data_IF_389297040011
#
_entry.id   IF_389297040011
#
_cell.length_a   1.000
_cell.length_b   1.000
_cell.length_c   1.000
_cell.angle_alpha   90.00
_cell.angle_beta   90.00
_cell.angle_gamma   90.00
#
_symmetry.space_group_name_H-M   'P 1'
#
loop_
_entity.id
_entity.type
_entity.pdbx_description
1 polymer ?
#
# COMPACT_ATOMS: atom_id res chain seq x y z
N UNK A 1 -2.69 5.92 7.51
CA UNK A 1 -3.11 4.62 6.66
C UNK A 1 -2.62 4.88 5.55
N UNK A 2 -2.59 6.09 4.90
CA UNK A 2 -2.32 5.95 3.50
C UNK A 2 -1.01 5.82 2.95
N UNK A 3 -0.25 6.21 3.44
CA UNK A 3 1.41 5.37 3.97
C UNK A 3 0.98 4.33 3.44
N UNK A 4 0.92 3.13 3.93
CA UNK A 4 0.70 1.91 4.56
C UNK A 4 0.06 1.57 2.90
N UNK A 5 -0.83 1.78 2.48
CA UNK A 5 -1.80 1.80 1.28
C UNK A 5 -0.89 2.05 0.23
N UNK A 6 0.20 2.72 0.00
CA UNK A 6 0.79 3.34 -1.18
C UNK A 6 2.49 2.01 -1.08
N UNK A 7 2.87 1.95 0.67
CA UNK A 7 4.16 1.70 0.15
C UNK A 7 4.03 0.05 0.23
N UNK A 8 2.83 -0.59 0.75
CA UNK A 8 2.75 -2.20 0.82
C UNK A 8 2.96 -2.43 -0.18
N UNK A 9 1.97 -1.91 -1.71
CA UNK A 9 1.94 -2.59 -3.18
C UNK A 9 3.49 -2.88 -3.30
N UNK A 10 4.14 -1.80 -3.03
CA UNK A 10 5.36 -1.73 -3.37
C UNK A 10 6.42 -2.60 -3.32
N UNK A 11 5.99 -2.79 -1.86
CA UNK A 11 7.60 -3.65 -0.90
C UNK A 11 6.87 -5.00 -1.06
N UNK A 12 5.84 -5.33 -1.63
CA UNK A 12 5.08 -7.01 -2.21
C UNK A 12 5.78 -6.82 -3.68
N UNK A 13 5.81 -5.81 -4.71
CA UNK A 13 6.35 -5.91 -5.56
C UNK A 13 7.69 -6.05 -5.76
N UNK A 14 8.29 -5.77 -4.98
CA UNK A 14 10.00 -5.97 -4.84
C UNK A 14 10.10 -7.33 -4.25
N UNK A 15 9.48 -7.71 -3.15
CA UNK A 15 9.65 -9.15 -2.66
C UNK A 15 9.40 -10.04 -3.97
N UNK A 16 8.48 -9.60 -4.58
CA UNK A 16 7.82 -11.09 -6.04
C UNK A 16 8.66 -10.81 -6.70
N UNK A 17 9.40 -9.83 -7.11
CA UNK A 17 10.57 -9.59 -8.13
C UNK A 17 12.14 -10.69 -7.64
N UNK A 18 11.99 -10.06 -6.31
CA UNK A 18 13.44 -11.52 -5.88
C UNK A 18 13.14 -12.87 -5.73
N UNK A 19 11.96 -13.27 -5.99
CA UNK A 19 11.51 -14.87 -5.78
C UNK A 19 12.17 -15.54 -7.00
N UNK A 20 12.55 -16.42 -6.89
CA UNK A 20 14.14 -17.26 -7.82
C UNK A 20 12.65 -18.39 -8.52
N UNK A 21 12.92 -18.24 -9.97
CA UNK A 21 11.93 -19.17 -10.92
C UNK A 21 11.69 -20.54 -10.16
N UNK A 22 12.45 -21.60 -9.46
CA UNK A 22 12.04 -22.48 -9.09
C UNK A 22 11.24 -22.38 -7.65
N UNK A 23 10.81 -21.49 -7.20
CA UNK A 23 9.60 -20.72 -6.09
C UNK A 23 8.85 -20.01 -6.75
N UNK A 24 8.11 -19.75 -7.85
CA UNK A 24 7.25 -19.05 -8.89
C UNK A 24 5.88 -19.16 -8.31
N UNK A 25 5.74 -20.62 -7.90
CA UNK A 25 4.47 -20.48 -7.36
C UNK A 25 4.07 -20.26 -5.99
N UNK A 26 5.16 -19.48 -5.37
CA UNK A 26 4.80 -18.86 -4.12
C UNK A 26 4.45 -17.36 -4.75
N UNK A 27 4.94 -16.63 -5.89
CA UNK A 27 4.53 -15.19 -5.72
C UNK A 27 2.80 -15.17 -5.90
N UNK A 28 2.27 -16.05 -6.23
CA UNK A 28 0.53 -15.94 -6.39
C UNK A 28 0.11 -15.40 -4.70
N UNK A 29 -0.02 -16.52 -4.37
CA UNK A 29 -0.62 -16.54 -2.76
C UNK A 29 0.55 -15.66 -2.13
N UNK A 30 1.53 -15.16 -1.91
CA UNK A 30 2.19 -13.93 -1.48
C UNK A 30 1.43 -12.21 -2.16
N UNK A 31 0.98 -12.62 -3.60
CA UNK A 31 0.50 -11.57 -3.76
C UNK A 31 -0.83 -11.43 -3.40
N UNK A 32 -2.01 -12.25 -3.17
CA UNK A 32 -3.00 -12.69 -2.60
C UNK A 32 -3.41 -12.08 -0.99
N UNK A 33 -2.17 -12.83 -0.56
CA UNK A 33 -2.27 -12.34 1.16
C UNK A 33 -1.67 -11.06 1.38
N UNK A 34 -1.01 -10.43 0.63
CA UNK A 34 -0.49 -8.92 0.91
C UNK A 34 -1.40 -8.02 0.70
N UNK A 35 -2.20 -8.34 -0.57
CA UNK A 35 -3.47 -7.62 -1.39
C UNK A 35 -4.56 -7.27 0.17
N UNK A 36 -4.67 -8.04 1.02
CA UNK A 36 -5.38 -7.82 2.16
C UNK A 36 -5.10 -6.82 3.20
N UNK A 37 -3.36 -6.70 2.88
CA UNK A 37 -2.90 -5.35 3.78
C UNK A 37 -3.54 -3.80 3.69
N UNK A 38 -3.52 -3.66 2.31
CA UNK A 38 -3.92 -2.11 1.86
C UNK A 38 -5.62 -2.17 2.15
N UNK A 39 -5.67 -3.09 1.19
CA UNK A 39 -8.03 -3.32 2.10
C UNK A 39 -8.12 -2.72 2.87
N UNK A 40 -7.16 -3.41 4.07
CA UNK A 40 -7.81 -3.44 5.61
C UNK A 40 -7.36 -2.11 6.14
N UNK A 41 -6.48 -1.38 5.24
CA UNK A 41 -5.75 -0.07 5.75
C UNK A 41 -7.04 0.80 5.04
N UNK A 42 -7.20 0.45 4.09
CA UNK A 42 -8.35 1.65 3.67
C UNK A 42 -10.05 1.50 4.45
N UNK A 43 -9.71 0.34 4.66
CA UNK A 43 -11.51 -0.38 5.38
C UNK A 43 -11.29 0.78 6.60
N UNK A 44 -10.23 0.08 7.01
CA UNK A 44 -9.99 1.46 8.80
C UNK A 44 -10.14 2.57 8.87
N UNK A 45 -9.78 3.58 7.76
CA UNK A 45 -9.60 4.45 7.05
C UNK A 45 -10.72 4.94 7.20
N UNK A 46 -11.67 4.12 6.12
CA UNK A 46 -13.12 4.62 5.94
C UNK A 46 -14.21 4.79 7.24
N UNK A 47 -13.91 3.50 7.93
CA UNK A 47 -14.70 3.48 9.37
C UNK A 47 -13.74 4.54 10.03
N UNK A 48 -13.20 5.41 10.30
CA UNK A 48 -12.69 6.39 10.53
C UNK A 48 -12.51 7.75 9.76
N UNK A 49 -13.68 7.90 8.66
CA UNK A 49 -13.78 9.04 7.84
C UNK A 49 -14.88 9.97 8.25
N UNK A 50 -14.41 11.36 8.50
CA UNK A 50 -14.90 12.40 9.09
C UNK A 50 -15.77 12.84 7.59
N UNK A 51 -17.23 12.97 6.91
CA UNK A 51 -17.94 13.46 6.16
C UNK A 51 -17.86 14.88 6.54
N UNK A 52 -17.55 16.00 7.65
CA UNK A 52 -17.85 17.06 7.36
C UNK A 52 -16.71 17.60 6.87
N UNK A 53 -15.77 17.27 6.81
CA UNK A 53 -14.31 18.12 6.43
C UNK A 53 -13.76 17.96 5.07
N UNK A 54 -12.51 17.99 4.82
CA UNK A 54 -12.03 17.82 3.32
C UNK A 54 -11.08 17.21 2.99
N UNK A 55 -10.56 16.75 2.46
CA UNK A 55 -9.53 15.65 2.23
C UNK A 55 -8.45 15.25 3.63
N UNK A 56 -8.67 14.38 4.20
CA UNK A 56 -8.39 13.71 5.74
C UNK A 56 -7.05 12.78 5.23
N UNK A 57 -6.91 12.32 4.33
CA UNK A 57 -5.98 11.02 3.49
C UNK A 57 -5.20 11.77 2.75
N UNK A 58 -4.04 12.50 2.75
CA UNK A 58 -3.22 13.51 2.33
C UNK A 58 -1.71 13.06 3.12
N UNK A 59 -0.80 12.51 1.71
CA UNK A 59 0.59 12.31 1.81
C UNK A 59 1.11 13.60 1.16
N UNK A 60 1.63 13.77 1.69
CA UNK A 60 2.98 15.43 0.96
C UNK A 60 4.50 14.82 0.75
N UNK A 61 5.29 14.39 0.03
CA UNK A 61 6.90 14.70 -0.11
C UNK A 61 6.95 16.10 -1.02
N UNK A 62 8.05 16.52 -0.09
CA UNK A 62 8.93 17.85 -1.37
C UNK A 62 9.22 17.01 -2.22
N UNK A 63 9.09 17.63 -3.61
CA UNK A 63 9.96 17.05 -4.93
C UNK A 63 11.14 17.78 -5.24
N UNK A 64 10.65 18.97 -4.90
CA UNK A 64 11.80 20.22 -5.77
C UNK A 64 11.97 20.91 -4.16
N UNK A 65 13.40 20.85 -3.54
CA UNK A 65 13.69 21.70 -2.69
C UNK A 65 13.26 23.36 -2.43
N UNK A 66 13.31 23.71 -3.32
CA UNK A 66 13.60 25.66 -3.92
C UNK A 66 12.34 25.75 -4.57
N UNK A 67 11.26 24.76 -3.97
CA UNK A 67 9.76 25.39 -4.52
C UNK A 67 8.83 25.56 -3.54
#
# INVERSE_FOLDING_TARGET
MLTLAIVVPLVVAAVTLAIPKRHEHLARPLAIATSFLPLIAVAISWARFDFSTGFQLVESAQWIPSL
#
